data_IF_135915607396
#
_entry.id   IF_135915607396
#
_cell.length_a   1.000
_cell.length_b   1.000
_cell.length_c   1.000
_cell.angle_alpha   90.00
_cell.angle_beta   90.00
_cell.angle_gamma   90.00
#
_symmetry.space_group_name_H-M   'P 1'
#
loop_
_entity.id
_entity.type
_entity.pdbx_description
1 polymer ?
#
# COMPACT_ATOMS: atom_id res chain seq x y z
N UNK A 1 -39.31 22.08 48.36
CA UNK A 1 -39.78 20.96 48.61
C UNK A 1 -39.29 20.73 47.46
N UNK A 2 -37.87 20.28 48.13
CA UNK A 2 -37.08 18.78 47.87
C UNK A 2 -37.72 17.88 46.62
N UNK A 3 -36.69 17.81 45.46
CA UNK A 3 -35.71 16.63 45.14
C UNK A 3 -36.61 15.46 44.49
N UNK A 4 -35.95 15.32 43.58
CA UNK A 4 -34.46 14.84 43.26
C UNK A 4 -34.77 14.89 41.33
N UNK A 5 -32.71 14.49 41.53
CA UNK A 5 -32.01 13.90 39.86
C UNK A 5 -31.80 12.78 39.60
N UNK A 6 -32.20 12.41 38.49
CA UNK A 6 -32.13 11.32 37.79
C UNK A 6 -31.31 11.12 37.13
N UNK A 7 -30.04 10.85 36.94
CA UNK A 7 -28.79 10.41 36.43
C UNK A 7 -29.06 9.42 34.91
N UNK A 8 -28.60 9.96 33.89
CA UNK A 8 -28.59 9.36 32.73
C UNK A 8 -26.99 10.46 31.99
N UNK A 9 -26.38 10.40 32.24
CA UNK A 9 -24.64 9.43 32.02
C UNK A 9 -24.76 9.06 30.68
N UNK A 10 -23.35 9.17 30.47
CA UNK A 10 -22.29 8.58 29.32
C UNK A 10 -22.56 10.31 27.91
N UNK A 11 -21.59 11.32 28.24
CA UNK A 11 -20.24 11.28 27.88
C UNK A 11 -19.86 10.14 26.95
N UNK A 12 -19.54 10.86 25.44
CA UNK A 12 -18.60 10.43 24.39
C UNK A 12 -19.36 9.40 23.45
N UNK A 13 -19.56 10.16 22.80
CA UNK A 13 -19.80 9.22 21.14
C UNK A 13 -18.53 10.72 20.91
N UNK A 14 -17.50 9.94 21.04
CA UNK A 14 -16.02 10.42 20.67
C UNK A 14 -16.47 10.36 19.15
N UNK A 15 -16.42 11.32 18.55
CA UNK A 15 -15.88 12.57 17.05
C UNK A 15 -14.52 11.30 16.87
N UNK A 16 -14.64 10.53 16.40
CA UNK A 16 -13.27 9.53 16.03
C UNK A 16 -13.74 9.26 14.51
N UNK A 17 -14.00 10.86 13.77
CA UNK A 17 -13.68 11.24 12.42
C UNK A 17 -11.99 11.57 12.97
N UNK A 18 -11.46 11.13 13.59
CA UNK A 18 -9.93 11.31 13.03
C UNK A 18 -9.71 10.96 11.34
N UNK A 19 -9.65 11.59 10.99
CA UNK A 19 -9.36 11.46 9.32
C UNK A 19 -8.11 10.59 9.55
N UNK A 20 -8.22 10.04 8.36
CA UNK A 20 -7.06 9.54 8.11
C UNK A 20 -5.63 10.66 7.75
N UNK A 21 -5.48 11.49 8.65
CA UNK A 21 -4.40 11.64 8.75
C UNK A 21 -3.00 10.67 8.55
N UNK A 22 -3.00 10.15 7.21
CA UNK A 22 -1.46 9.27 7.52
C UNK A 22 -0.29 10.43 7.66
N UNK A 23 0.41 10.53 8.22
CA UNK A 23 1.13 11.17 8.67
C UNK A 23 2.26 11.56 7.12
N UNK A 24 1.91 12.78 6.97
CA UNK A 24 3.11 13.14 5.64
C UNK A 24 4.41 12.80 5.48
N UNK A 25 4.64 11.67 5.40
CA UNK A 25 5.72 11.15 5.08
C UNK A 25 5.18 9.76 4.61
N UNK A 26 4.81 9.83 3.49
CA UNK A 26 4.09 8.47 2.69
C UNK A 26 5.57 7.44 2.68
N UNK A 27 5.38 6.56 2.99
CA UNK A 27 6.32 5.45 3.54
C UNK A 27 7.42 5.36 2.29
N UNK A 28 8.29 5.58 2.36
CA UNK A 28 9.58 5.15 1.40
C UNK A 28 9.27 3.82 0.61
N UNK A 29 8.60 3.66 -0.76
CA UNK A 29 8.38 2.84 -0.98
C UNK A 29 9.41 1.72 -1.31
N UNK A 30 9.10 0.35 -0.71
CA UNK A 30 10.19 -0.62 -1.07
C UNK A 30 10.17 -1.34 -2.08
N UNK A 31 10.92 -1.82 -2.85
CA UNK A 31 10.83 -2.87 -3.81
C UNK A 31 9.86 -3.92 -3.50
N UNK A 32 9.13 -4.64 -4.37
CA UNK A 32 8.06 -5.57 -4.24
C UNK A 32 8.52 -6.53 -5.17
N UNK A 33 7.86 -7.54 -4.76
CA UNK A 33 7.47 -8.87 -6.20
C UNK A 33 6.37 -8.71 -6.36
N UNK A 34 5.96 -8.90 -8.07
CA UNK A 34 5.08 -9.21 -8.86
C UNK A 34 3.67 -9.82 -8.32
N UNK A 35 4.37 -11.11 -7.49
CA UNK A 35 3.41 -12.15 -6.95
C UNK A 35 3.44 -13.55 -7.65
N UNK A 36 2.59 -14.29 -7.95
CA UNK A 36 2.03 -15.29 -8.61
C UNK A 36 1.19 -14.97 -9.78
N UNK A 37 1.01 -16.25 -10.97
CA UNK A 37 0.82 -16.63 -11.86
C UNK A 37 1.21 -16.06 -13.38
N UNK A 38 0.58 -15.94 -14.03
CA UNK A 38 1.39 -16.51 -15.32
C UNK A 38 1.66 -15.15 -15.99
N UNK A 39 2.54 -14.38 -16.42
CA UNK A 39 2.78 -13.06 -17.05
C UNK A 39 2.51 -13.11 -18.08
N UNK A 40 1.30 -11.88 -18.73
CA UNK A 40 0.78 -11.59 -19.45
C UNK A 40 1.47 -9.95 -19.75
N UNK A 41 1.19 -9.87 -20.85
CA UNK A 41 1.75 -8.37 -21.54
C UNK A 41 0.90 -7.13 -20.85
N UNK A 42 -0.66 -7.39 -20.57
CA UNK A 42 -1.33 -6.20 -20.31
C UNK A 42 -1.29 -6.05 -18.55
N UNK A 43 -1.13 -7.46 -17.88
CA UNK A 43 -0.39 -7.22 -16.37
C UNK A 43 0.79 -6.97 -16.10
N UNK A 44 1.77 -7.32 -17.06
CA UNK A 44 3.13 -6.21 -16.97
C UNK A 44 2.93 -5.00 -17.57
N UNK A 45 2.46 -4.74 -18.22
CA UNK A 45 1.94 -2.91 -18.54
C UNK A 45 1.57 -2.46 -17.19
N UNK A 46 0.04 -2.72 -16.68
CA UNK A 46 -0.18 -2.41 -15.35
C UNK A 46 0.58 -2.15 -14.38
N UNK A 47 1.75 -3.39 -14.17
CA UNK A 47 2.25 -3.05 -12.87
C UNK A 47 3.52 -2.41 -13.13
N UNK A 48 3.92 -2.48 -14.44
CA UNK A 48 5.05 -1.20 -14.72
C UNK A 48 4.79 0.10 -14.36
N UNK A 49 3.49 0.19 -15.01
CA UNK A 49 2.78 1.62 -14.92
C UNK A 49 2.57 1.97 -13.56
N UNK A 50 2.02 1.05 -12.53
CA UNK A 50 2.20 1.19 -11.04
C UNK A 50 3.58 1.56 -10.45
N UNK A 51 4.62 0.54 -10.63
CA UNK A 51 6.20 0.42 -10.45
C UNK A 51 6.70 1.58 -10.76
N UNK A 52 6.39 2.57 -11.63
CA UNK A 52 6.83 3.71 -11.97
C UNK A 52 6.34 4.99 -11.35
N UNK A 53 5.16 4.88 -10.68
CA UNK A 53 4.57 5.32 -10.27
C UNK A 53 4.80 5.56 -8.49
N UNK A 54 5.39 4.37 -7.92
CA UNK A 54 6.01 3.89 -7.01
C UNK A 54 7.70 4.75 -7.44
N UNK A 55 8.19 4.85 -8.25
CA UNK A 55 9.22 5.26 -8.60
C UNK A 55 10.65 4.42 -8.78
N UNK A 56 10.10 3.10 -9.42
CA UNK A 56 11.01 2.23 -9.60
C UNK A 56 10.67 1.42 -10.94
N UNK A 57 11.11 0.91 -11.10
CA UNK A 57 11.74 -0.19 -12.63
C UNK A 57 11.09 -1.78 -12.41
N UNK A 58 10.65 -2.78 -13.31
CA UNK A 58 10.46 -4.10 -12.97
C UNK A 58 11.39 -4.33 -13.45
N UNK A 59 12.15 -5.64 -13.24
CA UNK A 59 13.12 -6.02 -12.93
C UNK A 59 13.07 -7.71 -12.66
N UNK A 60 13.51 -8.67 -14.20
CA UNK A 60 13.33 -10.26 -13.86
C UNK A 60 14.32 -10.41 -12.70
N UNK A 61 13.67 -11.61 -11.96
CA UNK A 61 15.11 -11.71 -11.39
C UNK A 61 16.23 -12.87 -12.01
N UNK A 62 17.45 -12.46 -12.15
CA UNK A 62 18.80 -13.11 -12.57
C UNK A 62 18.97 -14.76 -12.43
N UNK A 63 18.15 -15.09 -11.60
CA UNK A 63 18.21 -16.78 -10.19
C UNK A 63 18.11 -18.03 -11.13
N UNK A 64 17.26 -17.41 -12.89
CA UNK A 64 17.35 -18.57 -13.17
C UNK A 64 15.41 -19.28 -13.28
N UNK A 65 14.69 -18.34 -13.26
CA UNK A 65 13.56 -18.93 -13.31
C UNK A 65 12.76 -18.92 -14.45
N UNK A 66 11.34 -19.20 -14.61
CA UNK A 66 10.66 -19.57 -15.52
C UNK A 66 9.86 -17.40 -15.90
N UNK A 67 10.08 -17.24 -17.04
CA UNK A 67 9.84 -15.45 -17.40
C UNK A 67 8.74 -15.63 -17.56
N UNK A 68 7.54 -16.71 -17.85
CA UNK A 68 5.97 -16.96 -17.74
C UNK A 68 5.47 -16.73 -16.51
N UNK A 69 6.81 -16.44 -15.63
CA UNK A 69 5.81 -16.25 -14.29
C UNK A 69 5.79 -14.61 -13.90
N UNK A 70 4.74 -13.98 -13.46
CA UNK A 70 4.91 -13.00 -12.66
C UNK A 70 5.86 -13.00 -11.48
N UNK A 71 5.92 -14.32 -10.30
CA UNK A 71 7.31 -14.48 -9.35
C UNK A 71 8.51 -14.08 -9.87
N UNK A 72 8.86 -14.39 -11.03
CA UNK A 72 10.43 -14.01 -11.31
C UNK A 72 10.60 -12.56 -11.86
N UNK A 73 9.23 -11.29 -11.77
CA UNK A 73 9.20 -10.14 -11.70
C UNK A 73 9.38 -9.43 -10.02
N UNK A 74 10.41 -8.36 -9.98
CA UNK A 74 10.73 -7.47 -8.84
C UNK A 74 10.42 -5.93 -9.47
N UNK A 75 9.68 -5.02 -9.12
CA UNK A 75 9.24 -4.01 -8.61
C UNK A 75 10.31 -3.33 -7.94
N UNK A 76 11.76 -2.86 -8.55
CA UNK A 76 12.86 -2.10 -8.05
C UNK A 76 12.61 -0.64 -7.63
N UNK A 77 12.80 -0.54 -6.37
CA UNK A 77 12.47 1.34 -6.29
C UNK A 77 14.10 1.66 -6.01
N UNK A 78 14.17 2.61 -6.02
CA UNK A 78 15.70 2.74 -5.89
C UNK A 78 15.38 4.10 -4.36
N UNK A 79 15.98 3.83 -3.29
CA UNK A 79 16.06 5.12 -2.41
C UNK A 79 16.41 6.23 -3.18
N UNK A 80 15.64 7.00 -3.62
CA UNK A 80 16.78 7.95 -4.45
C UNK A 80 15.99 8.88 -5.77
N UNK A 81 14.65 8.22 -6.26
CA UNK A 81 13.84 8.62 -6.99
C UNK A 81 13.08 9.91 -6.61
N UNK A 82 13.53 11.05 -6.69
CA UNK A 82 13.43 12.29 -6.25
C UNK A 82 13.32 13.39 -7.55
#
# INVERSE_FOLDING_TARGET
MIGKPLILALVGLAFAAAGCATDGVAPAKTSYSLGRGVASYDQLRRDSERCAADGGKIESKQDGGDPAQLSNYTCVISKGAK
#
